data_IF_356048879480
#
_entry.id   IF_356048879480
#
_cell.length_a   1.000
_cell.length_b   1.000
_cell.length_c   1.000
_cell.angle_alpha   90.00
_cell.angle_beta   90.00
_cell.angle_gamma   90.00
#
_symmetry.space_group_name_H-M   'P 1'
#
loop_
_entity.id
_entity.type
_entity.pdbx_description
1 polymer ?
#
# COMPACT_ATOMS: atom_id res chain seq x y z
N UNK A 1 -46.07 -23.24 -31.63
CA UNK A 1 -47.87 -22.52 -32.21
C UNK A 1 -47.74 -21.98 -30.65
N UNK A 2 -48.11 -20.36 -30.99
CA UNK A 2 -47.92 -19.29 -31.84
C UNK A 2 -47.31 -18.30 -30.98
N UNK A 3 -46.43 -17.73 -32.43
CA UNK A 3 -46.00 -16.62 -32.60
C UNK A 3 -46.79 -15.13 -32.07
N UNK A 4 -46.17 -13.86 -31.41
CA UNK A 4 -46.57 -12.20 -31.75
C UNK A 4 -45.11 -11.99 -31.95
N UNK A 5 -45.48 -11.40 -32.84
CA UNK A 5 -44.12 -10.01 -33.39
C UNK A 5 -44.52 -8.44 -33.00
N UNK A 6 -43.25 -7.90 -33.36
CA UNK A 6 -43.32 -6.49 -33.15
C UNK A 6 -43.73 -5.52 -32.49
N UNK A 7 -43.23 -4.76 -31.84
CA UNK A 7 -43.71 -3.31 -32.04
C UNK A 7 -42.05 -2.02 -32.17
N UNK A 8 -41.02 -1.75 -33.44
CA UNK A 8 -40.31 -0.84 -33.22
C UNK A 8 -41.39 0.66 -33.12
N UNK A 9 -40.98 1.49 -32.62
CA UNK A 9 -40.94 2.89 -32.92
C UNK A 9 -39.69 4.03 -32.29
N UNK A 10 -39.17 4.30 -33.28
CA UNK A 10 -37.81 5.26 -32.98
C UNK A 10 -38.88 6.67 -33.61
N UNK A 11 -38.21 7.58 -32.72
CA UNK A 11 -38.56 9.26 -32.58
C UNK A 11 -36.86 9.87 -32.28
N UNK A 12 -36.32 10.39 -33.45
CA UNK A 12 -35.45 11.33 -33.50
C UNK A 12 -35.78 12.74 -33.32
N UNK A 13 -35.45 13.91 -33.02
CA UNK A 13 -35.85 15.27 -32.67
C UNK A 13 -34.58 16.24 -32.38
N UNK A 14 -33.30 16.47 -32.48
CA UNK A 14 -33.00 17.79 -33.29
C UNK A 14 -33.59 18.95 -32.90
N UNK A 15 -32.69 19.51 -32.42
CA UNK A 15 -32.37 21.14 -32.40
C UNK A 15 -31.02 21.60 -31.60
N UNK A 16 -30.18 22.23 -31.91
CA UNK A 16 -29.61 23.24 -32.57
C UNK A 16 -29.99 24.38 -32.64
N UNK A 17 -28.86 25.19 -32.02
CA UNK A 17 -28.21 26.53 -32.25
C UNK A 17 -28.57 27.55 -30.86
N UNK A 18 -27.89 28.44 -30.67
CA UNK A 18 -26.95 29.07 -31.47
C UNK A 18 -25.76 30.22 -30.52
N UNK A 19 -24.57 30.42 -30.08
CA UNK A 19 -23.92 31.45 -30.20
C UNK A 19 -24.41 32.62 -29.42
N UNK A 20 -23.32 33.58 -28.58
CA UNK A 20 -22.81 34.05 -28.81
C UNK A 20 -21.27 34.94 -28.16
N UNK A 21 -20.92 35.32 -28.82
CA UNK A 21 -18.88 36.03 -28.88
C UNK A 21 -19.61 37.17 -27.87
N UNK A 22 -18.93 37.87 -26.86
CA UNK A 22 -18.31 38.94 -26.88
C UNK A 22 -16.76 39.30 -26.35
N UNK A 23 -16.12 39.80 -27.15
CA UNK A 23 -14.88 40.17 -27.68
C UNK A 23 -14.72 41.71 -26.80
N UNK A 24 -13.97 42.28 -25.79
CA UNK A 24 -13.36 43.53 -25.67
C UNK A 24 -11.95 43.22 -24.41
N UNK A 25 -10.87 43.51 -25.05
CA UNK A 25 -9.62 44.21 -25.71
C UNK A 25 -9.49 45.27 -25.11
N UNK A 26 -7.90 45.83 -24.71
CA UNK A 26 -7.03 46.88 -23.91
C UNK A 26 -7.17 46.97 -23.09
N UNK A 27 -5.88 47.35 -22.33
CA UNK A 27 -4.27 48.21 -23.25
C UNK A 27 -3.45 47.78 -21.88
N UNK A 28 -2.73 47.62 -22.52
CA UNK A 28 -1.16 48.92 -22.21
C UNK A 28 -0.77 49.31 -21.67
N UNK A 29 0.32 49.07 -21.21
CA UNK A 29 1.15 49.91 -20.25
C UNK A 29 2.72 48.63 -19.65
N UNK A 30 3.76 48.72 -20.53
CA UNK A 30 5.00 48.87 -20.92
C UNK A 30 5.56 49.70 -19.98
N UNK A 31 7.17 49.47 -20.08
CA UNK A 31 8.71 49.90 -19.81
C UNK A 31 8.56 49.86 -18.45
N UNK A 32 9.92 49.72 -18.20
CA UNK A 32 11.12 49.67 -18.32
C UNK A 32 12.39 49.80 -17.42
N UNK A 33 13.17 49.05 -17.38
CA UNK A 33 14.72 49.45 -17.51
C UNK A 33 15.18 48.91 -16.38
N UNK A 34 16.60 48.41 -15.97
CA UNK A 34 17.95 48.17 -16.67
C UNK A 34 18.49 48.11 -15.20
N UNK A 35 19.68 47.57 -14.83
CA UNK A 35 21.10 47.78 -15.17
C UNK A 35 21.65 48.05 -13.63
N UNK A 36 22.18 46.43 -13.77
CA UNK A 36 23.92 46.75 -13.44
C UNK A 36 24.76 46.70 -12.77
N UNK A 37 25.41 46.08 -12.52
CA UNK A 37 26.84 45.72 -12.33
C UNK A 37 27.30 45.97 -11.53
N UNK A 38 28.73 44.94 -11.07
CA UNK A 38 30.20 44.81 -11.07
C UNK A 38 30.58 45.54 -9.04
N UNK A 39 31.56 44.87 -8.94
CA UNK A 39 32.46 44.23 -9.04
C UNK A 39 32.92 43.74 -7.24
N UNK A 40 33.84 42.14 -7.41
CA UNK A 40 35.33 42.00 -7.38
C UNK A 40 35.78 42.15 -6.35
N UNK A 41 36.05 40.99 -6.10
CA UNK A 41 38.15 41.13 -5.02
C UNK A 41 37.86 41.55 -3.70
N UNK A 42 38.69 41.20 -2.89
CA UNK A 42 39.44 40.18 -3.06
C UNK A 42 40.43 39.18 -1.68
N UNK A 43 40.87 38.60 -1.84
CA UNK A 43 41.49 37.65 -0.92
C UNK A 43 42.75 38.11 0.87
N UNK A 44 42.36 37.58 1.57
CA UNK A 44 42.62 37.48 2.54
C UNK A 44 43.27 35.70 3.66
N UNK A 45 43.76 35.20 3.25
CA UNK A 45 44.61 33.93 3.85
C UNK A 45 44.99 34.62 5.39
N UNK A 46 44.34 33.78 5.74
CA UNK A 46 45.26 33.27 7.38
C UNK A 46 44.51 32.42 8.45
N UNK A 47 45.44 31.02 7.88
CA UNK A 47 44.78 29.72 9.26
C UNK A 47 46.40 30.04 10.28
N UNK A 48 46.94 29.12 10.98
CA UNK A 48 45.79 28.67 11.94
C UNK A 48 45.91 28.94 14.03
N UNK A 49 44.75 28.69 14.70
CA UNK A 49 45.56 28.40 15.95
C UNK A 49 44.77 27.51 16.34
N UNK A 50 45.22 26.05 16.59
CA UNK A 50 44.92 25.10 17.41
C UNK A 50 44.17 25.64 19.05
N UNK A 51 42.85 25.42 19.48
CA UNK A 51 42.79 25.33 21.12
C UNK A 51 41.79 24.59 21.48
N UNK A 52 43.00 23.38 21.87
CA UNK A 52 42.05 22.23 22.74
C UNK A 52 40.80 23.04 23.85
N UNK A 53 39.90 21.82 23.36
CA UNK A 53 38.57 22.34 24.82
C UNK A 53 38.62 20.94 25.04
N UNK A 54 38.05 20.66 26.53
CA UNK A 54 37.90 19.69 27.20
C UNK A 54 36.72 18.86 26.64
N UNK A 55 37.38 17.24 26.48
CA UNK A 55 35.89 16.47 26.54
C UNK A 55 35.04 16.71 27.43
N UNK A 56 33.34 17.16 27.59
CA UNK A 56 32.44 16.64 27.91
C UNK A 56 32.09 15.87 27.97
N UNK A 57 31.93 14.81 28.79
CA UNK A 57 30.84 13.50 29.06
C UNK A 57 29.41 13.32 29.10
N UNK A 58 29.29 12.41 28.04
CA UNK A 58 27.38 12.55 27.80
C UNK A 58 26.90 12.59 29.24
N UNK A 59 26.37 13.84 29.35
CA UNK A 59 25.38 13.77 30.63
C UNK A 59 23.86 12.86 30.16
N UNK A 60 23.86 11.49 31.12
CA UNK A 60 23.04 10.96 30.88
C UNK A 60 21.66 11.46 31.02
N UNK A 61 20.28 11.31 29.93
CA UNK A 61 19.64 11.94 30.13
C UNK A 61 18.79 10.55 30.99
N UNK A 62 18.18 10.91 31.87
CA UNK A 62 17.42 10.15 32.58
C UNK A 62 16.20 10.29 32.02
N UNK A 63 15.71 9.34 30.99
CA UNK A 63 14.39 8.82 30.43
C UNK A 63 13.90 8.16 31.60
N UNK A 64 12.92 9.18 32.66
CA UNK A 64 12.14 8.95 33.49
C UNK A 64 11.00 8.37 32.77
N UNK A 65 11.10 7.01 31.49
CA UNK A 65 9.38 6.45 31.21
C UNK A 65 8.97 6.67 32.33
N UNK A 66 7.90 6.89 33.26
CA UNK A 66 6.71 6.70 33.78
C UNK A 66 6.13 5.36 33.13
N UNK A 67 6.61 4.64 34.36
CA UNK A 67 5.75 3.26 34.28
C UNK A 67 4.44 3.43 34.50
N UNK A 68 3.46 3.88 33.46
CA UNK A 68 1.81 3.72 33.45
C UNK A 68 1.46 2.61 33.18
N UNK A 69 1.97 0.84 33.74
CA UNK A 69 1.69 0.55 33.92
C UNK A 69 -0.07 0.56 34.36
N UNK A 70 -0.92 -0.52 33.41
CA UNK A 70 -2.62 -0.45 33.04
C UNK A 70 -2.49 -1.43 34.82
N UNK A 71 -3.67 -0.89 34.93
CA UNK A 71 -4.41 -1.59 36.33
C UNK A 71 -4.25 -3.04 35.95
N UNK A 72 -4.20 -3.96 36.78
CA UNK A 72 -4.57 -5.40 36.35
C UNK A 72 -6.43 -5.81 36.06
N UNK A 73 -6.67 -6.49 35.14
CA UNK A 73 -7.96 -6.64 34.90
C UNK A 73 -8.81 -5.44 33.94
N UNK A 74 -7.69 -4.70 33.24
CA UNK A 74 -8.24 -3.32 32.51
C UNK A 74 -8.55 -4.26 31.05
N UNK A 75 -10.01 -3.67 30.97
CA UNK A 75 -10.00 -4.38 29.57
C UNK A 75 -10.53 -3.03 28.32
N UNK A 76 -9.64 -3.84 27.09
CA UNK A 76 -9.00 -2.18 26.01
C UNK A 76 -10.26 -3.01 25.29
N UNK A 77 -10.96 -2.47 24.51
CA UNK A 77 -11.66 -2.15 23.10
C UNK A 77 -11.07 -2.00 21.67
N UNK A 78 -10.72 -2.84 21.05
CA UNK A 78 -10.14 -3.09 20.09
C UNK A 78 -10.83 -3.23 18.73
N UNK A 79 -10.97 -2.25 18.21
CA UNK A 79 -11.48 -2.58 16.35
C UNK A 79 -10.62 -2.66 15.38
N UNK A 80 -10.71 -3.95 14.92
CA UNK A 80 -10.08 -4.37 13.81
C UNK A 80 -10.67 -4.78 12.49
N UNK A 81 -10.88 -3.42 11.24
CA UNK A 81 -11.07 -3.19 10.20
C UNK A 81 -10.23 -3.81 8.75
N UNK A 82 -10.61 -5.12 8.84
CA UNK A 82 -10.30 -5.43 7.05
C UNK A 82 -10.68 -4.73 6.23
N UNK A 83 -10.27 -4.55 4.91
CA UNK A 83 -10.78 -4.00 3.96
C UNK A 83 -11.09 -4.95 2.94
N UNK A 84 -10.72 -6.36 2.85
CA UNK A 84 -11.33 -7.25 2.13
C UNK A 84 -10.78 -8.46 2.75
N UNK A 85 -11.67 -9.69 2.20
CA UNK A 85 -10.96 -11.14 2.47
C UNK A 85 -9.95 -11.11 1.46
N UNK A 86 -9.25 -11.66 1.80
CA UNK A 86 -7.58 -12.20 1.31
C UNK A 86 -6.82 -12.47 2.08
N UNK A 87 -6.09 -13.47 1.46
CA UNK A 87 -4.85 -14.09 2.24
C UNK A 87 -3.93 -13.98 2.77
N UNK A 88 -3.62 -12.69 2.22
CA UNK A 88 -2.54 -11.51 2.99
C UNK A 88 -3.04 -11.02 4.25
N UNK A 89 -4.14 -10.35 4.32
CA UNK A 89 -4.68 -9.69 5.00
C UNK A 89 -5.60 -10.68 6.20
N UNK A 90 -5.94 -11.47 5.69
CA UNK A 90 -6.40 -12.54 6.50
C UNK A 90 -5.06 -13.05 7.69
N UNK A 91 -4.15 -13.27 6.99
CA UNK A 91 -2.91 -13.45 8.17
C UNK A 91 -2.75 -12.77 9.05
N UNK A 92 -2.53 -11.07 8.42
CA UNK A 92 -2.42 -9.85 9.37
C UNK A 92 -2.83 -9.67 10.41
N UNK A 93 -4.51 -10.33 10.26
CA UNK A 93 -5.53 -10.11 11.02
C UNK A 93 -5.45 -11.34 12.15
N UNK A 94 -5.17 -12.16 11.94
CA UNK A 94 -5.26 -13.57 12.94
C UNK A 94 -3.70 -13.63 13.34
N UNK A 95 -2.52 -13.03 13.16
CA UNK A 95 -1.25 -12.89 13.60
C UNK A 95 -1.63 -11.13 14.91
N UNK A 96 -2.58 -10.32 14.34
CA UNK A 96 -3.23 -9.53 15.34
C UNK A 96 -3.51 -9.81 16.42
N UNK A 97 -4.78 -10.69 16.07
CA UNK A 97 -5.44 -11.41 17.52
C UNK A 97 -4.50 -12.30 18.14
N UNK A 98 -3.81 -13.13 17.77
CA UNK A 98 -2.91 -13.99 17.85
C UNK A 98 -1.94 -13.15 18.80
N UNK A 99 -1.62 -12.10 18.99
CA UNK A 99 -0.31 -11.54 19.54
C UNK A 99 -1.07 -10.30 20.51
N UNK A 100 -2.32 -10.10 20.04
CA UNK A 100 -3.00 -9.17 21.32
C UNK A 100 -3.78 -9.96 22.51
N UNK A 101 -4.06 -11.10 21.87
CA UNK A 101 -4.31 -12.34 23.12
C UNK A 101 -3.16 -12.88 24.08
N UNK A 102 -2.15 -13.18 23.39
CA UNK A 102 -0.51 -13.45 23.98
C UNK A 102 -0.09 -12.06 25.13
N UNK A 103 -0.08 -10.83 24.71
CA UNK A 103 0.45 -9.46 25.26
C UNK A 103 -0.92 -9.68 26.38
N UNK A 104 -2.32 -9.60 26.61
CA UNK A 104 -3.14 -9.68 27.30
C UNK A 104 -2.74 -10.79 28.80
N UNK A 105 -2.64 -11.80 27.75
CA UNK A 105 -2.52 -12.64 29.48
C UNK A 105 -0.99 -12.43 29.93
N UNK A 106 -0.04 -12.03 29.37
CA UNK A 106 1.51 -11.28 29.82
C UNK A 106 1.06 -10.44 31.02
N UNK A 107 0.40 -9.32 30.22
CA UNK A 107 0.14 -7.95 30.97
C UNK A 107 -0.73 -8.03 32.28
N UNK A 108 -2.23 -9.29 31.76
CA UNK A 108 -3.28 -9.33 33.30
C UNK A 108 -3.98 -8.21 32.60
N UNK A 109 -4.12 -7.98 31.21
CA UNK A 109 -5.45 -6.86 30.63
C UNK A 109 -5.90 -8.03 29.65
N UNK A 110 -7.28 -7.03 28.89
CA UNK A 110 -7.66 -8.09 27.94
C UNK A 110 -7.97 -6.76 26.76
N UNK A 111 -7.81 -7.08 25.68
CA UNK A 111 -7.83 -6.60 24.38
C UNK A 111 -9.58 -7.34 23.86
N UNK A 112 -10.24 -6.71 23.84
CA UNK A 112 -11.82 -7.03 23.74
C UNK A 112 -11.74 -6.84 21.72
N UNK A 113 -11.62 -7.26 20.81
CA UNK A 113 -12.01 -7.27 19.93
C UNK A 113 -12.96 -7.92 19.10
N UNK A 114 -13.50 -9.16 19.55
CA UNK A 114 -14.64 -9.66 19.04
C UNK A 114 -15.56 -9.52 18.71
N UNK A 115 -16.09 -8.36 18.94
CA UNK A 115 -17.10 -7.76 18.93
C UNK A 115 -16.95 -6.51 17.75
N UNK A 116 -15.51 -6.51 17.57
CA UNK A 116 -15.15 -5.05 17.17
C UNK A 116 -14.18 -5.17 15.39
N UNK A 117 -13.86 -6.61 15.74
CA UNK A 117 -13.68 -7.35 13.99
C UNK A 117 -14.75 -6.87 13.13
N UNK A 118 -14.11 -6.44 11.87
CA UNK A 118 -15.15 -5.95 10.73
C UNK A 118 -14.52 -6.15 9.38
N UNK A 119 -15.12 -6.76 8.17
CA UNK A 119 -14.76 -6.61 7.03
C UNK A 119 -16.09 -5.31 6.28
N UNK A 120 -14.53 -4.41 5.39
CA UNK A 120 -15.02 -3.81 4.36
C UNK A 120 -15.71 -3.97 3.15
N UNK A 121 -15.41 -5.38 2.77
CA UNK A 121 -15.97 -5.73 1.41
C UNK A 121 -15.58 -4.97 0.62
N UNK A 122 -14.46 -4.06 0.65
CA UNK A 122 -14.01 -3.28 -0.57
C UNK A 122 -15.43 -2.24 -0.88
N UNK A 123 -15.53 -2.23 0.33
CA UNK A 123 -16.96 -0.71 0.09
C UNK A 123 -16.88 0.02 0.51
N UNK A 124 -16.22 1.38 0.53
CA UNK A 124 -16.23 2.52 1.25
C UNK A 124 -17.46 2.99 1.96
N UNK A 125 -18.52 2.63 1.62
CA UNK A 125 -20.07 2.95 2.49
C UNK A 125 -20.02 2.13 3.39
N UNK A 126 -19.65 0.89 3.23
CA UNK A 126 -19.52 0.07 4.48
C UNK A 126 -18.34 -0.01 5.73
N UNK A 127 -17.01 0.80 5.22
CA UNK A 127 -16.28 1.19 5.93
C UNK A 127 -16.50 2.33 6.66
N UNK A 128 -17.38 3.41 5.80
CA UNK A 128 -17.61 4.50 6.65
C UNK A 128 -18.83 4.22 7.35
N UNK A 129 -19.18 3.11 7.70
CA UNK A 129 -20.38 3.00 8.49
C UNK A 129 -20.15 2.37 9.74
N UNK A 130 -18.67 1.02 9.26
CA UNK A 130 -18.09 0.71 10.33
C UNK A 130 -17.32 1.51 11.55
N UNK A 131 -16.70 2.48 10.67
CA UNK A 131 -15.85 3.72 11.38
C UNK A 131 -16.92 4.17 12.31
N UNK A 132 -18.07 4.63 11.92
CA UNK A 132 -19.05 5.16 12.45
C UNK A 132 -19.01 4.56 13.94
N UNK A 133 -20.43 3.26 14.10
CA UNK A 133 -20.35 1.78 14.28
C UNK A 133 -18.83 1.79 16.05
N UNK A 134 -17.90 1.65 15.51
CA UNK A 134 -16.66 1.81 16.43
C UNK A 134 -16.63 2.67 17.30
N UNK A 135 -17.01 3.91 16.50
CA UNK A 135 -16.72 5.35 17.19
C UNK A 135 -18.17 5.61 18.07
N UNK A 136 -19.18 5.12 18.01
CA UNK A 136 -20.54 5.05 18.84
C UNK A 136 -20.29 4.26 19.72
N UNK A 137 -19.53 3.02 19.53
CA UNK A 137 -19.21 1.79 20.56
C UNK A 137 -17.97 2.31 21.82
N UNK A 138 -17.27 3.54 21.61
CA UNK A 138 -16.18 3.80 22.58
C UNK A 138 -15.33 2.89 22.33
N UNK A 139 -14.52 2.55 21.33
CA UNK A 139 -13.29 1.54 20.99
C UNK A 139 -12.22 2.44 21.27
N UNK A 140 -11.25 2.27 21.88
CA UNK A 140 -10.07 2.60 22.80
C UNK A 140 -8.54 3.25 21.61
N UNK A 141 -8.92 1.85 20.47
CA UNK A 141 -8.00 2.05 19.31
C UNK A 141 -8.79 1.13 18.37
N UNK A 142 -7.94 2.04 17.07
CA UNK A 142 -8.31 1.13 15.76
C UNK A 142 -7.68 0.31 15.05
N UNK A 143 -7.80 -0.76 14.47
CA UNK A 143 -6.45 -1.27 13.60
C UNK A 143 -7.20 -1.27 12.34
N UNK A 144 -7.40 -0.62 11.50
CA UNK A 144 -7.38 -1.03 9.75
C UNK A 144 -6.03 -1.48 9.50
N UNK A 145 -6.97 -2.61 8.32
CA UNK A 145 -5.84 -3.24 7.84
C UNK A 145 -6.09 -2.75 6.22
N UNK A 146 -4.73 -2.80 5.57
CA UNK A 146 -4.70 -2.03 3.89
C UNK A 146 -4.99 -0.50 3.70
N UNK A 147 -4.65 -0.06 2.95
CA UNK A 147 -4.55 1.74 2.84
C UNK A 147 -5.89 1.99 2.48
N UNK A 148 -6.42 2.05 2.03
CA UNK A 148 -8.17 2.22 1.98
C UNK A 148 -8.51 2.11 2.99
N UNK A 149 -8.90 1.30 4.05
CA UNK A 149 -9.47 1.06 4.97
C UNK A 149 -8.96 1.99 6.34
N UNK A 150 -7.32 2.27 5.98
CA UNK A 150 -6.64 3.56 7.27
C UNK A 150 -7.18 4.56 6.85
N UNK A 151 -7.15 5.23 5.17
CA UNK A 151 -7.22 6.54 4.84
C UNK A 151 -9.02 6.64 5.79
N UNK A 152 -9.90 5.85 5.35
CA UNK A 152 -11.44 6.13 6.09
C UNK A 152 -11.42 6.33 7.38
N UNK A 153 -10.51 5.36 8.27
CA UNK A 153 -10.50 5.33 10.21
C UNK A 153 -9.70 6.75 10.58
N UNK A 154 -8.85 6.80 9.82
CA UNK A 154 -8.27 8.13 9.58
C UNK A 154 -8.87 9.43 10.14
N UNK A 155 -9.80 9.59 8.41
CA UNK A 155 -10.87 10.73 8.22
C UNK A 155 -12.01 10.54 9.59
N UNK A 156 -12.47 9.51 9.78
CA UNK A 156 -13.56 9.80 10.58
C UNK A 156 -13.08 9.38 12.35
N UNK A 157 -11.61 9.43 12.44
CA UNK A 157 -11.18 10.06 13.67
C UNK A 157 -10.59 11.49 13.94
N UNK A 158 -10.45 12.31 13.30
CA UNK A 158 -9.71 13.76 13.27
C UNK A 158 -10.80 14.65 14.43
N UNK A 159 -11.60 14.36 14.93
CA UNK A 159 -12.21 15.05 15.54
C UNK A 159 -12.44 14.51 17.35
N UNK A 160 -12.30 13.27 16.71
CA UNK A 160 -12.32 12.38 18.48
C UNK A 160 -11.11 11.65 18.67
N UNK A 161 -9.91 11.82 18.15
CA UNK A 161 -8.36 11.55 18.11
C UNK A 161 -8.47 10.05 19.01
N UNK A 162 -9.79 9.28 18.43
CA UNK A 162 -9.35 7.98 18.50
C UNK A 162 -8.03 7.38 18.22
N UNK A 163 -7.01 7.10 18.17
CA UNK A 163 -5.61 6.08 17.73
C UNK A 163 -6.08 5.32 16.95
N UNK A 164 -5.35 5.30 15.73
CA UNK A 164 -5.21 4.34 14.37
C UNK A 164 -3.80 3.72 14.32
N UNK A 165 -3.94 2.46 14.71
CA UNK A 165 -2.65 2.00 14.53
C UNK A 165 -3.22 0.88 13.01
N UNK A 166 -2.57 1.53 11.85
CA UNK A 166 -2.93 0.83 10.89
C UNK A 166 -1.64 -0.14 10.28
N UNK A 167 -1.89 -1.08 9.79
CA UNK A 167 -1.40 -2.65 9.33
C UNK A 167 -1.18 -2.86 7.81
N UNK A 168 -0.36 -3.15 7.22
CA UNK A 168 -0.47 -2.81 5.77
C UNK A 168 -0.40 -1.71 5.08
N UNK A 169 -0.04 -0.48 5.14
CA UNK A 169 0.36 0.39 4.55
C UNK A 169 1.43 0.77 3.81
N UNK A 170 1.18 0.41 2.15
CA UNK A 170 2.39 0.65 1.43
C UNK A 170 3.00 2.40 1.23
N UNK A 171 2.72 3.20 1.61
CA UNK A 171 2.92 4.18 1.17
C UNK A 171 2.50 5.47 2.34
N UNK A 172 2.73 5.30 3.69
CA UNK A 172 1.60 6.44 4.18
C UNK A 172 1.61 7.89 4.26
N UNK A 173 3.07 8.63 3.81
CA UNK A 173 3.17 9.40 3.59
C UNK A 173 2.80 9.94 2.38
N UNK A 174 2.98 9.36 1.11
CA UNK A 174 2.55 9.60 -0.09
C UNK A 174 0.51 9.56 0.18
N UNK A 175 -0.09 8.20 0.62
CA UNK A 175 -1.38 8.61 1.14
C UNK A 175 -1.93 9.39 1.81
N UNK A 176 -1.22 10.38 2.51
CA UNK A 176 -1.16 11.43 3.20
C UNK A 176 -1.86 11.17 4.66
N UNK A 177 -1.40 9.78 5.34
CA UNK A 177 -1.62 9.10 6.60
C UNK A 177 -1.08 9.91 7.71
N UNK A 178 0.19 10.21 7.27
CA UNK A 178 1.49 10.75 8.48
C UNK A 178 2.42 11.60 8.05
N UNK A 179 2.82 12.76 8.50
CA UNK A 179 3.60 13.86 8.00
C UNK A 179 4.86 13.35 7.39
N UNK A 180 5.65 12.54 8.36
CA UNK A 180 6.69 11.17 7.88
C UNK A 180 6.79 10.22 8.61
N UNK A 181 7.60 9.35 8.06
CA UNK A 181 7.50 8.13 9.32
C UNK A 181 8.23 8.05 10.21
N UNK A 182 8.96 9.07 10.93
CA UNK A 182 9.96 9.09 11.82
C UNK A 182 8.92 9.81 12.85
N UNK A 183 8.09 10.59 12.17
CA UNK A 183 6.79 11.47 13.43
C UNK A 183 5.72 11.60 12.64
N UNK A 184 4.77 10.98 12.70
CA UNK A 184 3.53 10.83 11.90
C UNK A 184 2.80 12.22 12.00
N UNK A 185 2.70 12.69 13.50
CA UNK A 185 1.91 14.29 13.75
C UNK A 185 0.61 13.97 13.75
N UNK A 186 0.12 13.19 13.89
CA UNK A 186 -1.43 12.85 14.34
C UNK A 186 -1.52 11.63 15.31
N UNK A 187 -2.98 11.48 15.50
CA UNK A 187 -3.45 10.43 16.66
C UNK A 187 -2.96 9.07 15.06
N UNK A 188 -2.44 8.90 13.70
CA UNK A 188 -2.25 7.54 13.17
C UNK A 188 -0.96 7.21 13.02
N UNK A 189 -0.67 5.88 13.31
CA UNK A 189 0.47 5.43 13.43
C UNK A 189 0.53 3.89 12.78
N UNK A 190 1.66 3.30 12.61
CA UNK A 190 1.44 1.65 12.04
C UNK A 190 2.19 1.45 11.25
N UNK A 191 2.46 0.34 10.48
CA UNK A 191 3.09 -0.86 10.05
C UNK A 191 2.97 -0.59 8.02
N UNK A 192 4.49 -0.47 7.87
CA UNK A 192 4.66 -0.32 6.28
C UNK A 192 4.91 -1.50 5.73
N UNK A 193 4.14 -1.76 4.67
CA UNK A 193 4.30 -3.23 3.83
C UNK A 193 5.04 -2.89 2.64
N UNK A 194 6.00 -1.52 2.21
CA UNK A 194 6.52 -1.20 1.22
C UNK A 194 7.52 -2.20 0.23
N UNK A 195 6.91 -1.58 -0.90
CA UNK A 195 7.67 -2.91 -1.97
C UNK A 195 8.82 -2.46 -2.25
N UNK A 196 9.67 -3.51 -2.20
CA UNK A 196 11.05 -3.25 -3.26
C UNK A 196 10.82 -3.25 -4.95
N UNK A 197 10.51 -2.78 -5.12
CA UNK A 197 10.15 -2.76 -6.38
C UNK A 197 11.25 -2.85 -7.42
N UNK A 198 12.38 -2.25 -7.20
CA UNK A 198 13.81 -3.05 -8.12
C UNK A 198 14.13 -4.46 -8.01
N UNK A 199 13.86 -4.90 -6.84
CA UNK A 199 14.03 -6.35 -6.25
C UNK A 199 13.07 -7.11 -6.98
N UNK A 200 11.60 -7.13 -7.15
CA UNK A 200 10.95 -7.60 -8.32
C UNK A 200 11.13 -7.96 -9.72
N UNK A 201 11.14 -6.44 -9.84
CA UNK A 201 11.99 -6.20 -11.02
C UNK A 201 13.31 -6.75 -11.79
N UNK A 202 14.12 -7.01 -10.57
CA UNK A 202 15.89 -8.17 -10.68
C UNK A 202 15.42 -9.68 -10.55
N UNK A 203 14.28 -9.72 -10.36
CA UNK A 203 13.82 -11.46 -10.38
C UNK A 203 13.24 -11.57 -11.44
N UNK A 204 12.38 -10.79 -12.43
CA UNK A 204 11.74 -10.92 -13.57
C UNK A 204 13.30 -11.04 -14.64
N UNK A 205 13.81 -10.16 -14.72
CA UNK A 205 15.45 -10.02 -15.08
C UNK A 205 16.01 -11.44 -15.38
N UNK A 206 16.19 -12.07 -13.96
CA UNK A 206 17.30 -13.04 -13.51
C UNK A 206 16.16 -14.40 -14.12
N UNK A 207 14.77 -14.54 -14.15
CA UNK A 207 14.25 -15.15 -15.07
C UNK A 207 13.92 -15.03 -16.46
N UNK A 208 14.44 -14.15 -17.00
CA UNK A 208 14.04 -13.25 -18.57
C UNK A 208 14.93 -12.34 -18.78
N UNK A 209 16.58 -12.80 -19.09
CA UNK A 209 17.05 -11.66 -19.30
C UNK A 209 17.15 -10.54 -20.73
N UNK A 210 16.50 -11.31 -21.28
CA UNK A 210 15.91 -10.73 -22.60
C UNK A 210 14.65 -9.99 -22.93
N UNK A 211 14.20 -9.55 -21.67
CA UNK A 211 13.10 -8.98 -21.48
C UNK A 211 12.98 -7.38 -21.91
N UNK A 212 12.21 -7.22 -22.94
CA UNK A 212 11.87 -5.92 -23.12
C UNK A 212 10.96 -5.22 -23.21
N UNK A 213 9.65 -5.33 -22.90
CA UNK A 213 8.49 -5.19 -22.64
C UNK A 213 8.17 -5.37 -21.24
N UNK A 214 7.86 -4.59 -20.22
CA UNK A 214 7.16 -4.50 -18.74
C UNK A 214 5.51 -4.21 -19.03
N UNK A 215 4.68 -5.03 -18.79
CA UNK A 215 3.04 -4.86 -18.49
C UNK A 215 2.71 -4.11 -16.94
N UNK A 216 2.30 -2.86 -16.77
CA UNK A 216 1.33 -2.46 -15.70
C UNK A 216 0.78 -2.39 -15.23
N UNK A 217 -0.06 -3.69 -14.55
CA UNK A 217 -1.58 -3.80 -14.60
C UNK A 217 -1.97 -3.25 -12.96
N UNK A 218 -2.71 -2.28 -12.56
CA UNK A 218 -2.72 -1.73 -11.44
C UNK A 218 -4.35 -0.76 -11.41
N UNK A 219 -5.33 -0.73 -10.09
CA UNK A 219 -6.24 0.42 -9.77
C UNK A 219 -5.71 2.02 -10.11
N UNK A 220 -5.50 3.16 -11.24
CA UNK A 220 -5.39 4.11 -10.79
C UNK A 220 -5.59 5.06 -9.62
N UNK A 221 -7.00 4.18 -8.72
CA UNK A 221 -7.63 5.10 -8.10
C UNK A 221 -7.21 4.44 -6.62
N UNK A 222 -6.15 3.57 -6.30
CA UNK A 222 -5.39 3.25 -5.21
C UNK A 222 -3.95 3.50 -4.85
N UNK A 223 -4.51 4.51 -3.84
CA UNK A 223 -3.02 5.09 -3.15
C UNK A 223 -1.39 4.26 -3.03
N UNK A 224 -2.30 2.79 -2.62
CA UNK A 224 -0.96 1.61 -2.23
C UNK A 224 -0.36 1.56 -3.68
N UNK A 225 -0.61 2.12 -5.38
CA UNK A 225 -0.35 1.77 -6.04
C UNK A 225 0.55 2.62 -6.55
N UNK A 226 0.47 3.70 -6.25
CA UNK A 226 1.20 5.24 -7.08
C UNK A 226 2.61 5.04 -7.05
N UNK A 227 3.45 5.04 -5.76
CA UNK A 227 4.52 5.28 -5.67
C UNK A 227 4.98 3.87 -6.09
N UNK A 228 5.03 2.56 -6.26
CA UNK A 228 5.20 1.98 -6.96
C UNK A 228 5.37 1.87 -8.55
N UNK A 229 4.40 1.95 -9.23
CA UNK A 229 4.34 2.04 -10.29
C UNK A 229 5.20 3.32 -10.79
N UNK A 230 5.31 4.47 -10.11
CA UNK A 230 6.37 5.61 -10.52
C UNK A 230 7.60 4.83 -10.11
N UNK A 231 8.08 3.99 -9.61
CA UNK A 231 9.24 3.76 -8.60
C UNK A 231 9.49 2.33 -10.10
N UNK A 232 8.51 1.31 -10.57
CA UNK A 232 8.75 0.78 -11.88
C UNK A 232 9.22 0.94 -13.20
N UNK A 233 8.21 2.27 -13.45
CA UNK A 233 8.26 3.04 -14.84
C UNK A 233 9.83 3.72 -14.70
N UNK A 234 10.41 4.06 -13.49
CA UNK A 234 11.97 4.71 -13.37
C UNK A 234 12.62 4.11 -13.42
N UNK A 235 12.28 2.99 -12.96
CA UNK A 235 13.63 1.66 -13.28
C UNK A 235 13.83 0.48 -14.12
N UNK A 236 13.03 0.80 -15.03
CA UNK A 236 12.07 0.05 -16.45
C UNK A 236 13.44 0.94 -17.12
N UNK A 237 13.19 2.15 -17.35
CA UNK A 237 13.60 3.22 -18.74
C UNK A 237 15.14 3.49 -18.10
N UNK A 238 15.61 3.05 -16.64
CA UNK A 238 17.23 2.63 -16.47
C UNK A 238 17.39 1.59 -17.13
N UNK A 239 16.91 0.43 -17.24
CA UNK A 239 17.46 -0.59 -17.60
C UNK A 239 17.11 -0.58 -19.20
N UNK A 240 16.12 0.14 -19.56
CA UNK A 240 15.85 0.17 -21.06
C UNK A 240 14.93 -0.42 -21.36
N UNK A 241 14.09 -1.01 -20.40
CA UNK A 241 12.29 -1.66 -20.78
C UNK A 241 11.69 -0.56 -20.93
N UNK A 242 10.72 -0.92 -21.83
CA UNK A 242 9.16 -0.62 -22.35
C UNK A 242 8.54 -1.16 -20.99
N UNK A 243 7.84 0.04 -20.58
CA UNK A 243 6.21 0.02 -19.82
C UNK A 243 5.23 0.16 -20.38
N UNK A 244 3.92 -0.72 -20.63
CA UNK A 244 2.87 -0.77 -21.01
C UNK A 244 1.97 -0.70 -19.71
N UNK A 245 1.48 0.26 -19.50
CA UNK A 245 -0.16 0.75 -18.72
C UNK A 245 -1.53 -0.26 -19.24
N UNK A 246 -1.87 -0.75 -18.09
CA UNK A 246 -3.19 -0.74 -18.22
C UNK A 246 -3.94 -0.76 -16.95
N UNK A 247 -4.99 -0.02 -16.63
CA UNK A 247 -5.78 0.25 -15.62
C UNK A 247 -7.35 -0.09 -15.48
N UNK A 248 -7.39 -0.73 -14.66
CA UNK A 248 -9.19 -0.87 -14.17
C UNK A 248 -9.95 -0.34 -12.80
N UNK A 249 -10.46 -0.21 -12.14
CA UNK A 249 -11.19 0.35 -11.00
C UNK A 249 -11.96 -0.51 -10.23
N UNK A 250 -12.49 -2.00 -11.29
CA UNK A 250 -13.61 -2.73 -11.19
C UNK A 250 -12.43 -4.21 -11.47
N UNK A 251 -13.03 -5.21 -10.63
CA UNK A 251 -12.59 -6.43 -11.46
C UNK A 251 -12.90 -6.67 -12.75
N UNK A 252 -14.09 -6.42 -13.55
CA UNK A 252 -14.43 -6.48 -15.00
C UNK A 252 -13.67 -5.58 -15.79
N UNK A 253 -12.84 -4.35 -15.57
CA UNK A 253 -12.22 -3.56 -16.36
C UNK A 253 -10.56 -3.73 -16.05
N UNK A 254 -10.20 -4.50 -15.10
CA UNK A 254 -8.71 -4.83 -14.63
C UNK A 254 -8.90 -6.58 -15.34
N UNK A 255 -10.26 -7.29 -15.94
CA UNK A 255 -10.08 -8.55 -16.75
C UNK A 255 -9.58 -7.82 -18.09
N UNK A 256 -10.07 -6.79 -18.55
CA UNK A 256 -10.12 -6.14 -19.76
C UNK A 256 -8.77 -5.75 -20.06
N UNK A 257 -8.35 -5.07 -18.85
CA UNK A 257 -6.87 -4.97 -18.83
C UNK A 257 -5.66 -5.62 -18.93
N UNK A 258 -5.96 -6.81 -18.49
CA UNK A 258 -5.23 -8.28 -18.72
C UNK A 258 -5.22 -8.49 -20.06
N UNK A 259 -6.31 -8.95 -20.61
CA UNK A 259 -6.48 -8.62 -22.22
C UNK A 259 -5.66 -7.79 -22.73
N UNK A 260 -6.00 -6.60 -22.48
CA UNK A 260 -5.15 -5.35 -23.38
C UNK A 260 -3.27 -5.85 -23.03
N UNK A 261 -3.30 -5.87 -22.00
CA UNK A 261 -1.54 -6.50 -21.92
C UNK A 261 -1.44 -7.71 -22.19
N UNK A 262 -2.13 -8.31 -22.88
CA UNK A 262 -1.94 -9.85 -23.66
C UNK A 262 -1.68 -9.21 -25.08
N UNK A 263 -2.61 -8.37 -25.29
CA UNK A 263 -2.58 -8.08 -26.62
C UNK A 263 -1.35 -6.93 -27.23
N UNK A 264 -0.76 -6.25 -26.28
CA UNK A 264 0.11 -5.91 -25.82
C UNK A 264 1.82 -6.41 -26.57
N UNK A 265 1.50 -7.93 -26.42
CA UNK A 265 2.70 -8.67 -26.32
C UNK A 265 3.97 -8.26 -25.57
N UNK A 266 3.43 -8.35 -23.70
CA UNK A 266 4.09 -8.08 -22.77
C UNK A 266 5.16 -9.18 -22.36
N UNK A 267 6.06 -9.12 -22.20
CA UNK A 267 7.38 -10.23 -21.63
C UNK A 267 7.27 -10.93 -20.52
N UNK A 268 6.06 -9.91 -19.20
CA UNK A 268 6.18 -9.85 -17.95
C UNK A 268 4.77 -9.23 -17.65
N UNK A 269 4.22 -9.09 -16.54
CA UNK A 269 2.89 -7.94 -15.99
C UNK A 269 3.47 -8.21 -14.16
N UNK A 270 3.25 -6.62 -13.59
CA UNK A 270 3.76 -6.03 -12.71
C UNK A 270 2.31 -5.51 -11.88
N UNK A 271 2.20 -6.18 -11.18
CA UNK A 271 1.33 -5.31 -10.24
C UNK A 271 1.80 -5.28 -8.87
N UNK A 272 1.31 -3.51 -8.06
CA UNK A 272 1.92 -3.63 -6.73
C UNK A 272 1.03 -4.55 -5.83
N UNK A 273 1.09 -3.66 -4.57
CA UNK A 273 -0.29 -4.43 -3.42
C UNK A 273 -1.42 -4.14 -3.74
N UNK A 274 -1.53 -3.97 -5.06
CA UNK A 274 -2.92 -2.96 -5.15
C UNK A 274 -4.35 -4.36 -5.25
N UNK A 275 -5.14 -3.82 -4.09
CA UNK A 275 -6.23 -4.32 -3.66
C UNK A 275 -7.49 -4.63 -4.56
N UNK A 276 -7.53 -3.92 -6.05
CA UNK A 276 -8.08 -4.38 -6.73
C UNK A 276 -7.72 -5.25 -7.45
N UNK A 277 -6.59 -5.29 -7.98
CA UNK A 277 -6.30 -6.58 -8.85
C UNK A 277 -6.13 -7.61 -8.23
N UNK A 278 -5.87 -7.40 -6.66
CA UNK A 278 -5.82 -8.79 -5.72
C UNK A 278 -7.39 -9.77 -5.69
N UNK A 279 -8.04 -8.80 -5.92
CA UNK A 279 -9.18 -9.74 -5.42
C UNK A 279 -9.80 -10.20 -6.63
N UNK A 280 -9.49 -9.41 -8.35
CA UNK A 280 -9.52 -10.10 -9.79
C UNK A 280 -8.55 -11.31 -9.63
N UNK A 281 -7.24 -11.79 -9.20
CA UNK A 281 -6.42 -12.36 -9.60
C UNK A 281 -7.28 -13.83 -9.79
N UNK A 282 -7.64 -14.43 -9.22
CA UNK A 282 -8.37 -15.71 -9.40
C UNK A 282 -8.94 -15.88 -10.61
N UNK A 283 -9.33 -14.69 -11.37
CA UNK A 283 -10.63 -14.22 -12.45
C UNK A 283 -9.46 -14.46 -14.00
N UNK A 284 -8.14 -13.33 -13.62
CA UNK A 284 -7.26 -13.29 -15.01
C UNK A 284 -5.81 -14.59 -15.13
N UNK A 285 -5.74 -14.94 -13.35
CA UNK A 285 -4.27 -15.77 -13.82
C UNK A 285 -4.36 -16.49 -15.14
N UNK A 286 -5.16 -17.55 -15.28
CA UNK A 286 -5.36 -18.46 -16.58
C UNK A 286 -5.07 -17.76 -17.42
N UNK A 287 -5.36 -16.27 -18.27
CA UNK A 287 -5.16 -15.82 -18.62
C UNK A 287 -3.88 -15.76 -19.78
N UNK A 288 -3.34 -15.27 -18.39
CA UNK A 288 -1.86 -14.86 -18.25
C UNK A 288 -1.31 -16.36 -18.89
N UNK A 289 -1.25 -17.26 -17.88
CA UNK A 289 -0.84 -18.94 -18.33
C UNK A 289 -0.62 -19.26 -19.45
N UNK A 290 -2.34 -19.03 -20.06
CA UNK A 290 -2.63 -19.59 -21.72
C UNK A 290 -1.55 -18.78 -22.51
N UNK A 291 -1.32 -17.00 -21.82
CA UNK A 291 -0.44 -16.46 -23.05
C UNK A 291 0.87 -16.67 -22.81
N UNK A 292 1.38 -17.85 -21.67
CA UNK A 292 2.67 -17.68 -21.11
C UNK A 292 3.57 -16.42 -20.73
N UNK A 293 2.39 -15.76 -19.97
CA UNK A 293 3.24 -14.02 -19.61
C UNK A 293 2.85 -14.40 -18.44
N UNK A 294 4.55 -14.12 -17.65
CA UNK A 294 4.25 -14.37 -16.17
C UNK A 294 3.94 -13.09 -15.35
N UNK A 295 3.11 -13.17 -14.58
CA UNK A 295 2.62 -11.89 -13.74
C UNK A 295 3.17 -12.31 -12.23
N UNK A 296 3.59 -11.22 -11.76
CA UNK A 296 4.77 -10.91 -11.04
C UNK A 296 3.80 -9.46 -9.84
N UNK A 297 3.34 -9.85 -8.51
CA UNK A 297 2.57 -9.13 -7.98
C UNK A 297 3.38 -8.65 -6.29
N UNK A 298 2.70 -7.67 -5.93
CA UNK A 298 3.67 -7.20 -4.35
C UNK A 298 2.93 -8.10 -3.32
N UNK A 299 2.68 -8.80 -3.20
CA UNK A 299 2.04 -9.73 -2.16
C UNK A 299 1.95 -11.17 -2.47
N UNK A 300 1.87 -12.03 -1.63
CA UNK A 300 1.92 -13.69 -1.54
C UNK A 300 0.62 -13.95 -1.91
N UNK A 301 -0.34 -13.56 -1.72
CA UNK A 301 -2.13 -13.73 -1.88
C UNK A 301 -2.21 -14.11 -3.09
N UNK A 302 -1.65 -12.96 -4.03
CA UNK A 302 -1.55 -13.12 -5.45
C UNK A 302 -0.89 -14.59 -6.24
N UNK A 303 0.02 -14.90 -5.44
CA UNK A 303 0.50 -16.29 -5.62
C UNK A 303 -0.52 -17.15 -5.53
N UNK A 304 -1.13 -17.11 -4.51
CA UNK A 304 -1.76 -18.38 -3.91
C UNK A 304 -3.06 -18.32 -4.82
N UNK A 305 -3.53 -16.97 -5.75
CA UNK A 305 -5.02 -17.06 -6.09
C UNK A 305 -4.10 -17.09 -8.00
N UNK A 306 -2.77 -17.66 -8.31
CA UNK A 306 -2.58 -18.10 -9.40
C UNK A 306 -1.58 -17.42 -10.20
N UNK A 307 -1.36 -16.18 -10.07
CA UNK A 307 -0.10 -15.27 -10.17
C UNK A 307 1.30 -16.24 -9.98
N UNK A 308 2.05 -16.16 -10.88
CA UNK A 308 3.67 -16.21 -10.99
C UNK A 308 4.28 -16.23 -9.78
N UNK A 309 4.64 -15.51 -9.35
CA UNK A 309 5.01 -14.87 -8.02
C UNK A 309 4.94 -13.48 -7.63
N UNK A 310 4.30 -13.90 -6.40
CA UNK A 310 3.92 -12.75 -5.20
C UNK A 310 5.55 -12.22 -4.47
N UNK A 311 6.05 -11.20 -4.36
CA UNK A 311 7.28 -10.66 -3.39
C UNK A 311 6.31 -9.74 -2.36
N UNK A 312 7.29 -10.04 -1.14
CA UNK A 312 6.31 -8.88 -0.08
C UNK A 312 7.41 -9.09 1.24
N UNK A 313 6.66 -8.95 2.10
CA UNK A 313 7.33 -9.15 3.64
C UNK A 313 6.56 -10.59 4.54
N UNK A 314 6.61 -10.58 5.40
CA UNK A 314 6.17 -11.69 6.28
C UNK A 314 5.08 -10.90 7.20
N UNK A 315 3.81 -11.40 6.68
CA UNK A 315 2.44 -10.67 6.78
C UNK A 315 2.06 -11.19 8.53
N UNK A 316 2.60 -11.93 8.66
CA UNK A 316 2.52 -12.93 10.20
C UNK A 316 3.19 -11.88 10.83
N UNK A 317 4.84 -11.32 10.95
CA UNK A 317 5.36 -10.67 11.64
C UNK A 317 4.97 -9.17 11.24
N UNK A 318 4.25 -8.52 10.24
CA UNK A 318 3.71 -7.32 10.28
C UNK A 318 2.38 -7.03 11.09
N UNK A 319 1.59 -8.25 11.14
CA UNK A 319 0.71 -8.25 12.11
C UNK A 319 1.03 -8.47 13.40
N UNK A 320 1.92 -9.01 14.44
CA UNK A 320 2.70 -9.14 15.42
C UNK A 320 3.14 -7.53 15.82
N UNK A 321 3.98 -7.10 14.67
CA UNK A 321 4.52 -5.38 14.94
C UNK A 321 3.64 -4.52 15.54
N UNK A 322 1.97 -4.74 14.42
CA UNK A 322 1.14 -3.94 14.47
C UNK A 322 0.45 -3.79 15.93
N UNK A 323 0.13 -5.47 16.44
CA UNK A 323 -0.35 -5.82 17.67
C UNK A 323 1.07 -4.84 18.86
N UNK A 324 1.83 -5.31 18.77
CA UNK A 324 2.83 -4.52 19.57
C UNK A 324 2.70 -3.30 19.87
N UNK A 325 2.84 -2.41 18.72
CA UNK A 325 2.55 -1.08 18.29
C UNK A 325 1.13 -0.14 18.95
N UNK A 326 -0.38 -1.48 19.16
CA UNK A 326 -1.11 -1.25 20.15
C UNK A 326 -0.85 -1.22 21.34
N UNK A 327 -0.14 -2.11 21.70
CA UNK A 327 0.15 -2.55 22.91
C UNK A 327 0.75 -1.02 23.84
N UNK A 328 2.42 -0.59 22.70
CA UNK A 328 2.51 0.41 22.99
C UNK A 328 1.81 1.84 23.60
N UNK A 329 0.53 1.86 22.52
CA UNK A 329 -0.34 2.49 22.74
C UNK A 329 -1.46 2.87 24.05
N UNK A 330 -1.56 1.81 23.71
CA UNK A 330 -3.01 1.74 25.01
C UNK A 330 -2.60 0.99 26.60
N UNK A 331 -1.40 0.91 26.84
CA UNK A 331 -1.10 0.40 27.85
C UNK A 331 0.38 1.03 28.55
N UNK A 332 1.24 1.21 27.90
CA UNK A 332 2.61 2.06 27.84
C UNK A 332 2.39 3.61 27.86
N UNK A 333 1.42 3.90 27.16
CA UNK A 333 0.77 5.43 26.51
C UNK A 333 1.26 6.07 26.01
N UNK A 334 1.60 5.65 24.76
CA UNK A 334 2.83 5.61 23.98
C UNK A 334 2.15 6.80 22.87
N UNK A 335 2.36 8.12 22.68
CA UNK A 335 1.88 8.69 21.47
C UNK A 335 1.88 8.67 19.95
N UNK A 336 0.92 8.35 19.50
CA UNK A 336 1.00 7.78 17.86
C UNK A 336 1.45 9.11 17.47
N UNK A 337 1.37 10.15 17.52
CA UNK A 337 1.94 11.35 16.94
C UNK A 337 3.49 11.14 17.07
N UNK A 338 4.16 10.74 17.66
CA UNK A 338 5.28 10.67 17.93
C UNK A 338 5.96 9.01 17.69
N UNK A 339 5.29 8.26 17.18
CA UNK A 339 5.70 6.79 17.33
C UNK A 339 5.88 6.82 15.92
N UNK A 340 7.43 6.32 15.59
CA UNK A 340 7.70 5.79 14.16
C UNK A 340 6.57 5.00 13.22
N UNK A 341 6.63 4.83 12.08
CA UNK A 341 5.85 4.10 11.27
C UNK A 341 6.92 2.87 11.07
N UNK A 342 6.67 1.48 11.58
CA UNK A 342 7.90 0.10 11.13
C UNK A 342 7.17 -0.02 9.67
N UNK A 343 9.04 0.10 9.22
CA UNK A 343 8.58 -0.76 7.90
C UNK A 343 9.43 -1.95 7.96
N UNK A 344 8.25 -2.99 7.46
CA UNK A 344 8.73 -4.26 7.58
C UNK A 344 9.90 -4.41 6.49
N UNK A 345 10.49 -5.70 6.39
CA UNK A 345 11.40 -5.69 5.59
C UNK A 345 10.86 -6.86 4.28
N UNK A 346 11.00 -6.19 2.77
CA UNK A 346 10.63 -7.00 2.40
C UNK A 346 11.83 -8.05 1.51
N UNK A 347 10.92 -9.03 0.84
CA UNK A 347 12.72 -10.22 0.39
C UNK A 347 11.76 -11.69 0.26
N UNK A 348 10.80 -11.61 0.60
CA UNK A 348 10.09 -12.97 0.84
C UNK A 348 9.18 -13.05 -0.82
N UNK A 349 10.19 -14.43 -1.93
CA UNK A 349 9.13 -14.54 -2.69
C UNK A 349 8.45 -15.75 -2.31
N UNK A 350 7.30 -15.37 -3.24
CA UNK A 350 5.98 -16.82 -2.72
C UNK A 350 6.28 -17.05 -4.39
N UNK A 351 6.12 -18.98 -4.97
CA UNK A 351 6.49 -19.09 -6.19
C UNK A 351 5.22 -19.87 -6.79
N UNK A 352 4.14 -19.70 -7.46
CA UNK A 352 3.22 -20.75 -7.66
C UNK A 352 3.86 -21.55 -8.94
N UNK A 353 4.19 -23.16 -8.43
CA UNK A 353 4.74 -24.07 -9.12
C UNK A 353 3.98 -24.55 -10.13
N UNK A 354 2.64 -24.81 -10.33
CA UNK A 354 1.71 -24.98 -11.24
C UNK A 354 1.75 -23.76 -12.28
N UNK A 355 1.89 -23.00 -11.81
CA UNK A 355 2.01 -21.67 -13.25
C UNK A 355 3.48 -21.51 -13.68
N UNK A 356 4.21 -21.70 -12.45
CA UNK A 356 5.85 -22.13 -13.48
C UNK A 356 6.07 -22.85 -14.03
N UNK A 357 4.90 -24.04 -13.98
CA UNK A 357 5.28 -25.33 -14.69
C UNK A 357 4.59 -25.08 -16.31
N UNK A 358 3.07 -24.40 -15.91
CA UNK A 358 2.99 -24.28 -17.13
C UNK A 358 3.21 -23.36 -18.05
N UNK A 359 3.39 -22.18 -17.77
CA UNK A 359 4.41 -21.11 -18.39
C UNK A 359 6.09 -21.23 -18.68
N UNK A 360 6.27 -22.86 -18.10
CA UNK A 360 7.94 -23.15 -18.47
C UNK A 360 8.72 -22.23 -18.14
N UNK A 361 8.76 -21.62 -16.83
CA UNK A 361 9.47 -20.33 -16.63
C UNK A 361 10.60 -21.05 -15.48
N UNK A 362 12.21 -20.81 -15.41
CA UNK A 362 12.97 -21.24 -14.16
C UNK A 362 13.23 -20.40 -12.90
N UNK A 363 12.63 -20.90 -12.08
CA UNK A 363 12.82 -19.47 -11.04
C UNK A 363 14.19 -19.97 -9.70
N UNK A 364 14.78 -20.64 -10.46
CA UNK A 364 16.28 -21.86 -9.47
C UNK A 364 17.32 -19.83 -8.51
N UNK A 365 17.03 -19.19 -9.52
CA UNK A 365 17.81 -18.12 -9.40
C UNK A 365 17.51 -17.00 -8.31
N UNK A 366 16.28 -17.35 -7.64
CA UNK A 366 15.47 -16.49 -6.90
C UNK A 366 15.80 -16.68 -5.49
N UNK A 367 16.87 -17.97 -5.34
CA UNK A 367 17.22 -18.04 -3.84
C UNK A 367 18.59 -17.31 -3.62
N UNK A 368 18.94 -16.63 -4.90
CA UNK A 368 20.00 -16.40 -4.35
C UNK A 368 19.58 -14.16 -4.61
N UNK A 369 18.41 -14.19 -4.95
CA UNK A 369 18.26 -12.89 -4.77
C UNK A 369 17.13 -12.57 -3.68
N UNK A 370 16.48 -13.70 -2.98
CA UNK A 370 15.78 -13.29 -1.86
C UNK A 370 16.18 -13.38 -0.33
N UNK A 371 15.18 -13.50 0.27
CA UNK A 371 15.89 -13.92 2.11
C UNK A 371 15.42 -15.52 1.95
N UNK A 372 13.99 -15.74 1.56
CA UNK A 372 13.52 -16.72 1.23
C UNK A 372 12.66 -16.86 -0.10
N UNK A 373 12.33 -18.22 -0.26
CA UNK A 373 11.84 -18.55 -1.55
C UNK A 373 10.51 -19.87 -0.92
N UNK A 374 8.96 -19.14 -1.06
CA UNK A 374 8.58 -20.52 -0.76
C UNK A 374 7.40 -20.81 -1.49
N UNK A 375 7.13 -21.89 -1.95
CA UNK A 375 6.51 -22.35 -3.25
C UNK A 375 4.64 -22.97 -2.09
N UNK A 376 4.48 -22.58 -3.15
CA UNK A 376 2.70 -22.63 -3.63
C UNK A 376 1.92 -23.39 -4.69
N UNK A 377 0.86 -23.70 -4.45
CA UNK A 377 -0.19 -24.01 -5.70
C UNK A 377 -1.35 -23.26 -5.43
N UNK A 378 -2.18 -22.94 -6.82
CA UNK A 378 -3.46 -22.11 -6.72
C UNK A 378 -3.74 -22.92 -5.30
N UNK A 379 -4.88 -21.86 -5.24
CA UNK A 379 -5.79 -22.33 -3.87
C UNK A 379 -7.11 -21.69 -4.31
N UNK A 380 -8.32 -22.27 -4.54
CA UNK A 380 -9.66 -21.67 -4.88
C UNK A 380 -10.32 -21.61 -3.93
N UNK A 381 -9.84 -21.51 -2.60
CA UNK A 381 -10.49 -20.58 -1.32
C UNK A 381 -9.55 -20.97 0.13
N UNK A 382 -9.82 -19.72 0.29
CA UNK A 382 -8.97 -20.19 1.95
C UNK A 382 -9.80 -20.22 2.86
N UNK A 383 -10.06 -21.50 2.91
CA UNK A 383 -10.75 -21.73 4.27
C UNK A 383 -9.79 -22.39 5.68
#
# INVERSE_FOLDING_TARGET
>A
MKNVKFVKKALAMVLAAAMSLSLAACGSGAASSASAASAAASAGSAAPAETEAPAAEPAAVDSAAGETTAAEGTVYKVGIVKYVDDASLDQIEAAIQSELDAKGQELGVTFDYADYTKNGQADSTTLNQIASDLIADDVDVIIPIATPAALIMQTATEENQIPVVFSAVSDPVSAGLVESLDAPGSNVTGTSDALNVEAVIDLMLAANPDMKKLGLLYDQGQDSSKSAIASAEAYCKEKGIETVEKTGTTNDEIALAADALIAADVDAVFTPTDNTVMTAELAIYEKFVDAKIPHYAGADSFALNGAFCGYGVNYVTLGTSTADMVVDVLVNGADPAAMPVQIMSSGIAMVNTETAEAIGLDYSSFTDLCEEVKETVTQESFD
#
